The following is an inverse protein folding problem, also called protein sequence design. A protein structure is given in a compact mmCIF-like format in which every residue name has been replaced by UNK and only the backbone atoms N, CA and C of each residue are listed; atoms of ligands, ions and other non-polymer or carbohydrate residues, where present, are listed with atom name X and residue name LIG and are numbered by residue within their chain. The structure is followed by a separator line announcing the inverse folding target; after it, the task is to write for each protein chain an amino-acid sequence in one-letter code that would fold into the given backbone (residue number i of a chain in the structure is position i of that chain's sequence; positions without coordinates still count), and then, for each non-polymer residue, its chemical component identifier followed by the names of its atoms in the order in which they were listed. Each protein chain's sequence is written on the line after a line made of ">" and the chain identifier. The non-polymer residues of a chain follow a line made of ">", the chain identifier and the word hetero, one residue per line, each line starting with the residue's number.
data_IF_023680430957
#
_entry.id   IF_023680430957
#
_cell.length_a   1.000
_cell.length_b   1.000
_cell.length_c   1.000
_cell.angle_alpha   90.00
_cell.angle_beta   90.00
_cell.angle_gamma   90.00
#
_symmetry.space_group_name_H-M   'P 1'
#
loop_
_entity.id
_entity.type
_entity.pdbx_description
1 polymer ?
#
# COMPACT_ATOMS: atom_id res chain seq x y z
N UNK A 1 -19.35 -13.25 -25.57
CA UNK A 1 -17.72 -13.44 -26.39
C UNK A 1 -18.02 -11.45 -26.83
N UNK A 2 -18.91 -10.82 -26.41
CA UNK A 2 -19.17 -9.37 -27.30
C UNK A 2 -19.30 -8.16 -26.31
N UNK A 3 -19.20 -8.61 -25.19
CA UNK A 3 -19.20 -7.65 -24.44
C UNK A 3 -17.65 -6.95 -23.74
N UNK A 4 -16.43 -7.64 -24.32
CA UNK A 4 -15.17 -7.41 -24.39
C UNK A 4 -14.47 -6.61 -25.22
N UNK A 5 -15.36 -6.21 -26.72
CA UNK A 5 -14.98 -5.43 -27.52
C UNK A 5 -15.74 -3.85 -27.32
N UNK A 6 -17.17 -3.85 -26.57
CA UNK A 6 -16.91 -2.54 -26.30
C UNK A 6 -16.81 -1.85 -25.24
N UNK A 7 -15.81 -2.60 -24.06
CA UNK A 7 -15.31 -1.79 -23.15
C UNK A 7 -14.19 -0.80 -23.93
N UNK A 8 -13.49 -1.98 -24.93
CA UNK A 8 -12.58 -1.37 -25.69
C UNK A 8 -12.61 0.05 -26.21
N UNK A 9 -13.49 -0.36 -27.16
CA UNK A 9 -14.12 0.79 -28.10
C UNK A 9 -14.44 2.15 -27.14
N UNK A 10 -14.94 2.25 -26.14
CA UNK A 10 -15.74 3.76 -25.24
C UNK A 10 -15.55 3.10 -23.48
N UNK A 11 -14.49 2.94 -22.90
CA UNK A 11 -14.56 3.18 -21.42
C UNK A 11 -15.36 3.89 -20.94
N UNK A 12 -15.56 5.52 -21.32
CA UNK A 12 -16.10 5.88 -20.68
C UNK A 12 -17.89 5.91 -20.97
N UNK A 13 -18.16 5.79 -21.98
CA UNK A 13 -19.21 5.17 -22.18
C UNK A 13 -20.15 4.06 -21.56
N UNK A 14 -18.88 2.89 -21.61
CA UNK A 14 -19.38 1.79 -20.55
C UNK A 14 -19.43 2.19 -18.82
N UNK A 15 -18.89 3.33 -18.24
CA UNK A 15 -18.64 3.72 -16.92
C UNK A 15 -19.84 4.44 -17.23
N UNK A 16 -20.45 5.55 -18.25
CA UNK A 16 -21.45 6.25 -17.88
C UNK A 16 -22.49 5.55 -18.05
N UNK A 17 -22.69 4.62 -18.53
CA UNK A 17 -24.06 4.04 -18.40
C UNK A 17 -24.49 2.80 -17.42
N UNK A 18 -23.38 2.48 -16.86
CA UNK A 18 -23.47 2.08 -15.21
C UNK A 18 -23.92 2.81 -14.43
N UNK A 19 -23.96 4.21 -14.00
CA UNK A 19 -24.41 5.08 -13.52
C UNK A 19 -25.66 5.59 -13.55
N UNK A 20 -26.32 5.62 -12.73
CA UNK A 20 -27.93 6.43 -12.64
C UNK A 20 -27.85 7.77 -12.90
N UNK A 21 -29.11 7.88 -13.60
CA UNK A 21 -29.33 9.13 -14.56
C UNK A 21 -28.19 10.28 -14.46
N UNK A 22 -27.43 10.96 -15.24
CA UNK A 22 -26.30 11.69 -14.70
C UNK A 22 -26.91 13.28 -14.20
N UNK A 23 -27.97 13.69 -13.90
CA UNK A 23 -28.28 14.45 -13.05
C UNK A 23 -28.42 14.12 -11.83
N UNK A 24 -29.05 13.07 -11.29
CA UNK A 24 -28.26 12.78 -9.66
C UNK A 24 -27.35 12.30 -9.35
N UNK A 25 -26.02 12.32 -10.20
CA UNK A 25 -24.72 11.76 -9.84
C UNK A 25 -24.41 13.11 -9.74
N UNK A 26 -24.32 14.34 -10.49
CA UNK A 26 -24.11 15.70 -10.77
C UNK A 26 -24.55 16.34 -9.29
N UNK A 27 -25.69 16.32 -8.93
CA UNK A 27 -26.35 16.67 -7.67
C UNK A 27 -25.42 16.25 -6.43
N UNK A 28 -24.73 14.70 -6.60
CA UNK A 28 -24.78 14.04 -5.15
C UNK A 28 -22.68 14.50 -5.10
N UNK A 29 -21.90 14.99 -6.46
CA UNK A 29 -20.65 15.36 -6.47
C UNK A 29 -20.90 16.64 -6.18
N UNK A 30 -22.02 17.23 -6.32
CA UNK A 30 -21.82 18.94 -6.18
C UNK A 30 -22.40 18.84 -4.59
N UNK A 31 -22.87 18.33 -3.76
CA UNK A 31 -23.08 17.67 -2.18
C UNK A 31 -21.75 17.81 -1.75
N UNK A 32 -21.27 16.46 -2.08
CA UNK A 32 -20.03 15.74 -1.77
C UNK A 32 -18.52 17.32 -1.51
N UNK A 33 -18.89 17.74 -2.50
CA UNK A 33 -17.64 18.92 -2.77
C UNK A 33 -17.74 20.24 -1.93
N UNK A 34 -19.31 20.71 -1.87
CA UNK A 34 -19.54 21.77 -0.92
C UNK A 34 -19.75 21.72 0.47
N UNK A 35 -19.69 20.04 1.02
CA UNK A 35 -19.24 19.80 2.28
C UNK A 35 -17.91 19.85 2.63
N UNK A 36 -17.08 19.21 1.73
CA UNK A 36 -15.54 19.36 1.74
C UNK A 36 -15.24 20.66 1.30
N UNK A 37 -15.68 21.50 0.97
CA UNK A 37 -15.57 23.12 0.62
C UNK A 37 -15.58 23.92 2.10
N UNK A 38 -16.83 23.68 2.52
CA UNK A 38 -17.24 24.35 3.91
C UNK A 38 -16.57 23.34 4.89
N UNK A 39 -16.14 22.62 5.29
CA UNK A 39 -15.67 21.99 6.03
C UNK A 39 -13.77 22.48 5.70
N UNK A 40 -13.20 22.44 5.07
CA UNK A 40 -12.28 22.99 4.60
C UNK A 40 -11.90 24.54 4.97
N UNK A 41 -12.77 24.83 4.68
CA UNK A 41 -13.09 26.49 4.97
C UNK A 41 -13.30 27.03 6.84
N UNK A 42 -13.35 25.98 7.72
CA UNK A 42 -13.53 25.74 8.79
C UNK A 42 -12.43 25.47 9.61
N UNK A 43 -11.39 24.43 8.90
CA UNK A 43 -10.05 23.84 9.17
C UNK A 43 -9.28 24.89 8.26
N UNK A 44 -9.09 25.43 7.67
CA UNK A 44 -8.17 26.35 7.40
C UNK A 44 -8.64 28.12 7.51
N UNK A 45 -7.94 28.84 7.17
CA UNK A 45 -8.47 30.46 8.07
C UNK A 45 -8.97 30.67 6.66
N UNK A 46 -10.10 31.37 7.14
CA UNK A 46 -11.29 31.89 5.67
C UNK A 46 -10.56 32.93 4.84
N UNK A 47 -9.18 33.04 5.09
CA UNK A 47 -8.38 34.08 4.65
C UNK A 47 -8.35 33.19 2.90
N UNK A 48 -7.67 32.07 2.84
CA UNK A 48 -6.90 30.96 2.16
C UNK A 48 -8.20 29.86 1.27
N UNK A 49 -8.91 31.07 0.30
CA UNK A 49 -10.30 30.38 -0.12
C UNK A 49 -9.64 29.24 -1.78
N UNK A 50 -8.03 29.46 -2.08
CA UNK A 50 -7.54 28.90 -2.75
C UNK A 50 -7.53 26.96 -2.60
N UNK A 51 -6.74 27.09 -1.40
CA UNK A 51 -6.21 26.10 -0.28
C UNK A 51 -7.44 25.31 -0.41
N UNK A 52 -8.41 25.41 0.39
CA UNK A 52 -9.79 25.31 0.76
C UNK A 52 -10.70 24.30 -0.30
N UNK A 53 -10.42 25.43 -1.54
CA UNK A 53 -10.89 24.90 -2.98
C UNK A 53 -10.17 23.45 -3.40
N UNK A 54 -8.76 23.62 -3.23
CA UNK A 54 -8.19 21.99 -3.57
C UNK A 54 -8.56 21.08 -2.31
N UNK A 55 -8.41 21.33 -1.49
CA UNK A 55 -8.07 20.22 -0.14
C UNK A 55 -9.85 19.72 -0.28
N UNK A 56 -11.02 20.57 -0.86
CA UNK A 56 -12.37 19.83 -1.20
C UNK A 56 -12.40 19.09 -3.03
N UNK A 57 -11.56 20.09 -3.69
CA UNK A 57 -11.50 18.94 -4.55
C UNK A 57 -11.25 17.47 -4.66
N UNK A 58 -9.76 17.47 -3.94
CA UNK A 58 -9.13 16.04 -3.59
C UNK A 58 -10.21 15.11 -2.81
N UNK A 59 -11.06 16.10 -1.98
CA UNK A 59 -11.88 14.92 -0.88
C UNK A 59 -12.84 14.67 -1.90
N UNK A 60 -13.34 15.19 -2.66
CA UNK A 60 -14.54 15.03 -3.72
C UNK A 60 -13.88 13.70 -4.52
N UNK A 61 -12.62 14.28 -5.05
CA UNK A 61 -12.01 12.93 -5.76
C UNK A 61 -11.72 11.68 -5.41
N UNK A 62 -11.07 11.42 -3.86
CA UNK A 62 -11.22 10.54 -2.91
C UNK A 62 -12.81 9.97 -2.79
N UNK A 63 -13.68 10.80 -2.37
CA UNK A 63 -15.15 10.24 -2.35
C UNK A 63 -15.76 9.01 -3.76
N UNK A 64 -15.60 9.97 -4.85
CA UNK A 64 -15.30 9.28 -6.12
C UNK A 64 -14.53 8.32 -6.53
N UNK A 65 -13.24 7.81 -6.20
CA UNK A 65 -12.60 6.56 -6.24
C UNK A 65 -12.86 5.35 -5.17
N UNK A 66 -13.90 6.06 -4.26
CA UNK A 66 -14.21 5.02 -3.15
C UNK A 66 -15.11 4.18 -3.40
N UNK A 67 -16.56 5.46 -4.03
CA UNK A 67 -17.71 5.11 -4.77
C UNK A 67 -17.61 3.98 -6.12
N UNK A 68 -16.52 4.76 -6.78
CA UNK A 68 -16.41 3.53 -8.01
C UNK A 68 -15.80 2.34 -7.72
N UNK A 69 -15.31 2.39 -6.35
CA UNK A 69 -14.39 1.12 -6.05
C UNK A 69 -15.82 0.15 -5.42
N UNK A 70 -16.43 0.59 -4.63
CA UNK A 70 -17.76 -0.16 -3.86
C UNK A 70 -18.71 -0.35 -5.32
N UNK A 71 -19.04 0.77 -6.28
CA UNK A 71 -20.00 0.09 -7.62
C UNK A 71 -18.73 -1.51 -8.16
N UNK A 72 -17.68 -1.11 -8.30
CA UNK A 72 -17.32 -2.34 -9.09
C UNK A 72 -17.20 -3.60 -8.52
N UNK A 73 -17.09 -3.61 -6.98
CA UNK A 73 -17.18 -4.63 -5.84
C UNK A 73 -18.54 -5.19 -6.01
N UNK A 74 -20.02 -4.39 -6.12
CA UNK A 74 -21.18 -4.79 -6.12
C UNK A 74 -21.82 -5.04 -7.59
N UNK A 75 -20.67 -5.30 -8.48
CA UNK A 75 -21.05 -5.47 -9.57
C UNK A 75 -22.03 -6.75 -9.42
N UNK A 76 -23.19 -7.02 -10.35
CA UNK A 76 -24.27 -8.09 -10.44
C UNK A 76 -25.07 -8.06 -9.05
N UNK A 77 -24.83 -7.63 -8.00
CA UNK A 77 -25.93 -7.43 -6.91
C UNK A 77 -26.54 -6.49 -6.91
N UNK A 78 -27.74 -7.00 -6.82
CA UNK A 78 -28.90 -5.77 -7.34
C UNK A 78 -29.39 -5.52 -5.50
N UNK A 79 -28.80 -3.93 -5.19
CA UNK A 79 -29.18 -3.24 -3.77
C UNK A 79 -29.98 -2.16 -4.05
N UNK A 80 -30.87 -2.25 -3.46
CA UNK A 80 -31.74 -0.89 -2.85
C UNK A 80 -31.08 0.31 -2.48
N UNK A 81 -31.58 1.18 -3.15
CA UNK A 81 -30.97 2.90 -3.21
C UNK A 81 -30.46 2.82 -2.14
N UNK A 82 -31.22 2.72 -0.51
CA UNK A 82 -30.88 3.02 0.52
C UNK A 82 -29.46 2.59 1.16
N UNK A 83 -29.02 0.81 0.45
CA UNK A 83 -27.45 0.17 0.64
C UNK A 83 -26.69 1.50 0.16
N UNK A 84 -26.76 2.09 -1.11
CA UNK A 84 -26.06 3.22 -1.61
C UNK A 84 -26.12 4.34 -0.70
N UNK A 85 -27.12 4.50 -0.53
CA UNK A 85 -26.85 6.23 -0.19
C UNK A 85 -25.97 6.03 1.32
N UNK A 86 -25.88 4.23 2.27
CA UNK A 86 -25.28 4.43 3.41
C UNK A 86 -24.04 4.28 2.93
N UNK A 87 -23.54 3.50 1.87
CA UNK A 87 -22.41 3.19 1.29
C UNK A 87 -21.59 4.72 0.63
N UNK A 88 -22.16 5.66 0.56
CA UNK A 88 -22.11 6.57 -0.27
C UNK A 88 -21.31 7.68 1.34
N UNK A 89 -22.32 7.44 2.26
CA UNK A 89 -21.63 8.59 3.23
C UNK A 89 -20.83 7.91 3.88
N UNK A 90 -20.52 6.12 3.85
CA UNK A 90 -19.44 5.67 4.45
C UNK A 90 -17.97 6.40 3.81
N UNK A 91 -18.01 6.44 2.80
CA UNK A 91 -17.34 7.09 1.82
C UNK A 91 -16.96 8.28 2.25
N UNK A 92 -17.77 9.38 2.26
CA UNK A 92 -17.41 10.62 2.15
C UNK A 92 -16.97 11.20 4.38
N UNK A 93 -17.55 10.11 4.74
CA UNK A 93 -16.90 9.71 6.39
C UNK A 93 -15.62 9.49 6.21
N UNK A 94 -15.39 8.46 5.57
CA UNK A 94 -13.34 8.01 5.26
C UNK A 94 -12.70 8.95 4.69
N UNK A 95 -13.31 9.69 4.51
CA UNK A 95 -12.08 11.24 3.37
C UNK A 95 -12.22 12.14 4.37
N UNK A 96 -13.57 11.99 5.11
CA UNK A 96 -13.42 13.39 6.28
C UNK A 96 -12.69 13.11 7.32
N UNK A 97 -12.61 11.72 7.30
CA UNK A 97 -11.50 11.40 9.01
C UNK A 97 -9.86 11.69 8.70
N UNK A 98 -10.03 11.56 7.08
CA UNK A 98 -8.22 11.85 6.83
C UNK A 98 -7.69 13.60 6.33
N UNK A 99 -9.02 14.41 6.08
CA UNK A 99 -8.81 15.88 5.84
C UNK A 99 -9.37 16.55 7.78
N UNK A 100 -10.02 15.59 8.47
CA UNK A 100 -9.83 16.23 10.25
C UNK A 100 -8.14 15.78 10.72
N UNK A 101 -7.27 15.43 10.44
CA UNK A 101 -5.91 15.34 10.66
C UNK A 101 -4.71 16.23 9.96
N UNK A 102 -5.40 16.90 8.91
CA UNK A 102 -4.78 17.93 7.91
C UNK A 102 -3.44 18.80 8.86
N UNK A 103 -4.11 19.13 9.66
CA UNK A 103 -3.33 20.09 10.41
C UNK A 103 -2.26 19.72 11.61
N UNK A 104 -1.84 18.29 11.60
CA UNK A 104 -1.38 17.47 12.57
C UNK A 104 0.07 17.77 11.91
N UNK A 105 1.10 18.21 12.67
CA UNK A 105 2.37 18.38 12.40
C UNK A 105 3.29 17.18 12.77
N UNK A 106 3.16 15.75 12.30
CA UNK A 106 4.24 14.62 12.74
C UNK A 106 5.87 15.15 12.73
N UNK A 107 6.51 15.02 13.81
CA UNK A 107 8.03 15.33 13.69
C UNK A 107 8.55 14.52 13.00
N UNK A 108 8.26 13.95 12.02
CA UNK A 108 9.12 13.11 10.70
C UNK A 108 9.27 14.79 9.63
N UNK A 109 7.49 15.44 9.34
CA UNK A 109 7.81 15.93 8.58
C UNK A 109 8.64 16.96 9.06
N UNK A 110 9.25 17.48 10.11
CA UNK A 110 9.43 18.42 10.20
C UNK A 110 10.94 18.75 10.45
N UNK A 111 11.69 17.04 10.56
CA UNK A 111 13.46 16.58 10.48
C UNK A 111 13.85 15.85 9.11
N UNK A 112 12.96 16.01 8.28
CA UNK A 112 12.91 15.13 6.95
C UNK A 112 12.24 15.53 6.25
N UNK A 113 11.00 15.75 6.08
CA UNK A 113 10.56 16.19 4.87
C UNK A 113 10.47 17.91 3.95
N UNK A 114 10.15 18.49 5.19
CA UNK A 114 10.27 20.37 5.13
C UNK A 114 11.45 20.37 4.85
N UNK A 115 12.81 20.04 5.18
CA UNK A 115 14.44 20.39 4.46
C UNK A 115 14.50 19.58 3.18
N UNK A 116 13.82 18.20 2.83
CA UNK A 116 14.08 17.90 1.25
C UNK A 116 12.99 19.15 0.39
N UNK A 117 11.90 19.32 0.87
CA UNK A 117 11.13 20.41 0.37
C UNK A 117 12.10 21.63 -0.47
N UNK A 118 13.04 22.32 0.58
CA UNK A 118 13.77 22.91 0.90
C UNK A 118 14.81 22.76 -0.22
N UNK A 119 15.54 21.76 -0.34
CA UNK A 119 16.59 21.23 -1.13
C UNK A 119 15.64 21.28 -2.47
N UNK A 120 14.81 20.64 -2.54
CA UNK A 120 14.48 20.42 -3.85
C UNK A 120 14.09 21.81 -4.52
N UNK A 121 13.85 22.58 -3.71
CA UNK A 121 13.36 24.36 -4.56
C UNK A 121 14.51 24.64 -4.50
N UNK A 122 15.13 24.67 -3.92
CA UNK A 122 16.98 25.57 -4.04
C UNK A 122 18.13 25.21 -5.29
N UNK A 123 17.79 23.51 -4.97
CA UNK A 123 18.97 23.12 -6.15
C UNK A 123 18.24 22.16 -7.55
N UNK A 124 18.80 21.92 -8.24
CA UNK A 124 18.26 21.29 -9.74
C UNK A 124 17.40 19.97 -8.95
N UNK A 125 16.66 18.95 -10.02
CA UNK A 125 15.82 18.42 -9.19
C UNK A 125 16.58 16.93 -9.45
N UNK A 126 17.43 16.63 -10.02
CA UNK A 126 18.27 15.74 -10.29
C UNK A 126 19.55 15.56 -9.25
N UNK A 127 20.25 16.60 -8.89
CA UNK A 127 20.81 17.09 -7.65
C UNK A 127 20.26 16.71 -6.09
N UNK A 128 19.08 17.48 -6.17
CA UNK A 128 18.07 17.38 -5.10
C UNK A 128 17.52 15.70 -4.96
N UNK A 129 17.79 15.17 -5.68
CA UNK A 129 16.87 13.41 -5.89
C UNK A 129 18.16 12.97 -5.47
N UNK A 130 19.08 13.02 -5.77
CA UNK A 130 20.61 12.43 -5.74
C UNK A 130 20.97 12.39 -4.25
N UNK A 131 20.46 13.55 -3.58
CA UNK A 131 21.16 13.88 -2.07
C UNK A 131 20.05 13.25 -1.17
N UNK A 132 19.05 13.25 -1.50
CA UNK A 132 17.80 12.82 -0.74
C UNK A 132 18.24 11.07 0.26
N UNK A 133 18.54 10.95 1.25
CA UNK A 133 19.43 10.04 2.30
C UNK A 133 18.45 9.01 2.54
N UNK A 134 17.22 9.61 2.44
CA UNK A 134 16.17 8.31 3.32
C UNK A 134 15.56 7.38 3.02
N UNK A 135 16.42 6.66 2.20
CA UNK A 135 15.70 5.37 1.39
C UNK A 135 14.31 5.60 0.46
N UNK A 136 14.17 7.18 -0.06
CA UNK A 136 13.27 7.30 -0.87
C UNK A 136 13.36 7.23 -2.23
N UNK A 137 12.65 6.51 -3.05
CA UNK A 137 13.17 6.46 -4.75
C UNK A 137 12.51 6.90 -5.65
N UNK A 138 12.85 7.08 -6.52
CA UNK A 138 12.17 7.91 -7.61
C UNK A 138 11.21 8.53 -7.70
N UNK A 139 10.22 7.80 -7.58
CA UNK A 139 8.47 7.99 -7.80
C UNK A 139 8.30 9.08 -6.93
N UNK A 140 8.50 8.57 -5.39
CA UNK A 140 8.17 9.27 -4.06
C UNK A 140 9.03 10.68 -4.51
N UNK A 141 10.14 10.83 -4.74
CA UNK A 141 10.72 12.04 -5.11
C UNK A 141 10.50 12.75 -6.09
N UNK A 142 9.78 12.36 -7.18
CA UNK A 142 9.05 13.02 -8.07
C UNK A 142 7.75 13.37 -7.41
N UNK A 143 7.05 13.31 -6.81
CA UNK A 143 5.85 14.04 -6.12
C UNK A 143 6.86 14.99 -4.60
N UNK A 144 7.50 14.34 -4.10
CA UNK A 144 7.96 15.61 -3.00
C UNK A 144 8.13 17.23 -4.40
N UNK A 145 8.77 16.61 -5.56
CA UNK A 145 9.68 17.44 -5.82
C UNK A 145 8.52 18.43 -7.00
N UNK A 146 7.42 17.84 -7.28
CA UNK A 146 5.95 18.76 -7.93
C UNK A 146 5.52 19.14 -6.80
N UNK A 147 5.60 18.76 -5.21
CA UNK A 147 5.24 19.34 -4.01
C UNK A 147 5.65 20.69 -3.82
N UNK A 148 6.99 20.86 -3.59
CA UNK A 148 7.65 21.42 -3.30
C UNK A 148 8.07 22.86 -4.53
N UNK A 149 7.33 23.04 -5.53
CA UNK A 149 6.92 23.85 -6.44
C UNK A 149 5.87 24.50 -6.09
N UNK A 150 5.00 24.15 -4.46
CA UNK A 150 3.61 24.96 -4.76
C UNK A 150 3.96 26.23 -3.52
N UNK A 151 4.30 27.25 -4.16
CA UNK A 151 4.01 28.80 -3.49
C UNK A 151 3.07 28.94 -2.86
N UNK A 152 1.81 28.81 -2.64
CA UNK A 152 0.76 29.51 -2.07
C UNK A 152 -0.32 28.36 -1.68
N UNK A 153 0.35 27.17 -1.67
CA UNK A 153 -0.49 25.86 -1.02
C UNK A 153 0.60 25.17 0.23
N UNK A 154 -0.05 24.88 1.12
CA UNK A 154 1.01 23.95 2.27
C UNK A 154 1.43 22.76 1.80
N UNK A 155 2.65 22.67 1.96
CA UNK A 155 3.61 21.57 1.04
C UNK A 155 3.12 20.07 2.19
N UNK A 156 2.67 20.66 3.19
CA UNK A 156 2.08 19.29 4.85
C UNK A 156 0.85 18.75 4.04
N UNK A 157 -0.19 19.78 3.54
CA UNK A 157 -1.62 19.46 3.17
C UNK A 157 -1.44 18.76 1.96
N UNK A 158 -0.37 18.83 1.30
CA UNK A 158 -0.39 18.70 -0.37
C UNK A 158 0.20 17.22 -0.32
N UNK A 159 1.15 16.44 0.65
CA UNK A 159 1.43 15.19 0.75
C UNK A 159 0.38 14.50 1.45
N UNK A 160 -0.40 14.87 2.02
CA UNK A 160 -1.39 14.74 2.89
C UNK A 160 -2.50 13.66 2.57
N UNK A 161 -2.82 14.81 1.40
CA UNK A 161 -3.71 14.52 -0.21
C UNK A 161 -3.26 13.97 -0.92
N UNK A 162 -2.14 13.71 -1.11
CA UNK A 162 -1.53 12.61 -2.04
C UNK A 162 -1.32 11.65 -1.49
N UNK A 163 -1.34 10.97 -0.20
CA UNK A 163 -1.46 10.04 0.47
C UNK A 163 -2.99 9.55 1.06
N UNK A 164 -3.58 10.71 1.23
CA UNK A 164 -5.04 10.21 1.42
C UNK A 164 -5.40 9.89 -0.21
N UNK A 165 -5.33 10.15 -1.22
CA UNK A 165 -6.01 9.72 -2.72
C UNK A 165 -5.20 8.07 -3.09
N UNK A 166 -4.02 7.97 -2.55
CA UNK A 166 -3.51 6.86 -2.33
C UNK A 166 -3.79 5.52 -1.31
N UNK A 167 -4.48 6.47 -0.30
CA UNK A 167 -5.11 5.34 0.25
C UNK A 167 -6.49 5.04 -0.37
N UNK A 168 -7.39 5.77 -0.47
CA UNK A 168 -8.56 5.63 -1.44
C UNK A 168 -8.42 4.54 -2.31
N UNK A 169 -7.14 4.38 -3.30
CA UNK A 169 -6.87 3.80 -3.82
C UNK A 169 -6.49 2.73 -3.72
N UNK A 170 -6.27 2.10 -2.59
CA UNK A 170 -5.75 1.06 -1.79
C UNK A 170 -7.18 0.66 -1.49
N UNK A 171 -7.99 0.98 -1.07
CA UNK A 171 -9.23 0.54 -0.48
C UNK A 171 -10.09 0.06 -2.03
N UNK A 172 -10.07 0.61 -3.05
CA UNK A 172 -10.63 0.45 -4.45
C UNK A 172 -9.83 -1.05 -5.14
N UNK A 173 -8.13 -1.15 -4.54
CA UNK A 173 -7.81 -2.45 -5.33
C UNK A 173 -8.25 -3.38 -3.95
N UNK A 174 -7.95 -3.18 -2.60
CA UNK A 174 -8.39 -4.18 -1.99
C UNK A 174 -9.74 -4.87 -2.34
N UNK A 175 -10.93 -3.84 -2.86
CA UNK A 175 -11.98 -4.63 -2.94
C UNK A 175 -12.21 -5.84 -4.38
N UNK A 176 -11.32 -5.16 -5.31
CA UNK A 176 -10.84 -5.76 -6.40
C UNK A 176 -10.57 -6.84 -6.53
N UNK A 177 -9.48 -7.08 -5.40
CA UNK A 177 -8.62 -8.71 -5.12
C UNK A 177 -9.73 -9.31 -4.26
N UNK A 178 -10.81 -9.12 -3.45
CA UNK A 178 -11.39 -9.93 -3.32
C UNK A 178 -12.09 -10.09 -4.02
N UNK A 179 -12.38 -9.36 -4.79
CA UNK A 179 -13.92 -10.02 -6.19
C UNK A 179 -13.16 -10.88 -6.77
N UNK A 180 -11.81 -10.77 -7.41
CA UNK A 180 -11.37 -11.28 -8.15
C UNK A 180 -10.58 -13.02 -8.14
N UNK A 181 -10.51 -13.15 -6.55
CA UNK A 181 -10.27 -14.48 -5.88
C UNK A 181 -11.96 -14.76 -5.53
N UNK A 182 -12.65 -14.67 -6.15
CA UNK A 182 -13.85 -15.14 -5.99
C UNK A 182 -14.55 -14.75 -4.75
N UNK A 183 -14.42 -13.91 -3.89
CA UNK A 183 -15.12 -13.49 -2.33
C UNK A 183 -16.17 -12.75 -2.95
N UNK A 184 -17.02 -12.85 -1.64
CA UNK A 184 -18.69 -11.89 -1.80
C UNK A 184 -18.26 -10.61 -1.91
N UNK A 185 -19.59 -9.76 -2.36
CA UNK A 185 -19.43 -8.78 -2.37
C UNK A 185 -19.21 -8.01 -0.92
N UNK A 186 -19.88 -8.02 -0.03
CA UNK A 186 -20.33 -8.04 1.25
C UNK A 186 -18.68 -7.62 1.88
N UNK A 187 -17.60 -9.04 1.26
CA UNK A 187 -16.22 -9.27 2.16
C UNK A 187 -15.72 -8.10 1.58
N UNK A 188 -15.52 -7.56 0.05
CA UNK A 188 -15.17 -6.46 -0.72
C UNK A 188 -15.32 -5.37 0.09
N UNK A 189 -16.54 -5.01 0.02
CA UNK A 189 -16.94 -3.83 0.44
C UNK A 189 -16.14 -3.39 2.18
N UNK A 190 -16.05 -4.88 2.64
CA UNK A 190 -15.62 -4.54 4.55
C UNK A 190 -14.36 -3.95 3.96
N UNK A 191 -13.50 -5.04 3.15
CA UNK A 191 -11.74 -4.62 2.62
C UNK A 191 -11.57 -3.56 2.44
N UNK A 192 -12.64 -3.04 1.70
CA UNK A 192 -12.36 -1.47 0.99
C UNK A 192 -12.66 -0.53 2.40
N UNK A 193 -13.46 -0.58 2.86
CA UNK A 193 -13.63 0.31 3.93
C UNK A 193 -12.27 0.17 5.16
N UNK A 194 -12.22 -1.24 5.42
CA UNK A 194 -11.19 -1.58 6.05
C UNK A 194 -9.41 -0.58 5.74
N UNK A 195 -9.39 -1.20 4.41
CA UNK A 195 -8.42 -0.66 4.45
C UNK A 195 -7.92 1.19 3.89
N UNK A 196 -9.37 1.86 4.59
CA UNK A 196 -9.33 3.24 4.21
C UNK A 196 -9.79 4.03 5.59
N UNK A 197 -10.33 3.09 6.64
CA UNK A 197 -10.63 3.59 7.68
C UNK A 197 -10.05 3.11 9.03
N UNK A 198 -9.36 1.94 8.76
CA UNK A 198 -8.58 1.09 10.29
C UNK A 198 -7.84 2.00 10.92
N UNK A 199 -7.40 1.98 12.02
CA UNK A 199 -6.48 3.42 12.82
C UNK A 199 -5.38 3.61 12.15
N UNK A 200 -4.37 2.42 11.93
CA UNK A 200 -3.31 2.20 11.49
C UNK A 200 -3.44 3.29 9.86
N UNK A 201 -4.35 2.69 8.51
CA UNK A 201 -4.26 3.04 8.06
C UNK A 201 -4.65 5.14 7.82
N UNK A 202 -5.40 5.38 8.51
CA UNK A 202 -5.77 6.61 8.82
C UNK A 202 -4.65 7.68 9.68
N UNK A 203 -3.71 6.83 10.61
CA UNK A 203 -3.01 7.47 11.21
C UNK A 203 -1.83 7.52 10.51
N UNK A 204 -1.46 6.27 9.13
CA UNK A 204 -0.47 6.79 8.21
C UNK A 204 -0.58 7.35 7.23
N UNK A 205 -1.07 8.13 6.32
CA UNK A 205 -1.81 8.78 5.61
C UNK A 205 -2.28 10.08 6.04
N UNK A 206 -3.29 10.45 7.16
CA UNK A 206 -3.67 11.32 7.54
C UNK A 206 -2.71 11.92 8.88
N UNK A 207 -1.79 11.39 9.47
CA UNK A 207 -1.23 12.13 10.63
C UNK A 207 0.07 11.85 10.35
N UNK A 208 0.60 10.80 9.86
CA UNK A 208 2.08 10.81 9.61
C UNK A 208 2.96 11.35 8.39
N UNK A 209 1.92 11.50 7.51
CA UNK A 209 2.81 12.22 6.05
C UNK A 209 3.24 10.48 5.59
N UNK A 210 3.14 9.73 5.52
CA UNK A 210 4.30 8.84 5.12
C UNK A 210 4.15 8.13 3.50
N UNK A 211 4.68 7.85 2.53
CA UNK A 211 4.76 7.27 0.99
C UNK A 211 4.15 5.71 1.28
N UNK A 212 3.68 4.99 2.75
CA UNK A 212 3.58 3.81 2.67
C UNK A 212 1.79 3.34 1.93
N UNK A 213 1.21 4.58 1.68
CA UNK A 213 -0.01 4.49 0.85
C UNK A 213 0.36 4.24 -0.62
N UNK A 214 1.19 5.21 -1.47
CA UNK A 214 1.72 5.23 -2.00
C UNK A 214 2.35 3.33 -2.77
N UNK A 215 3.45 3.19 -2.12
CA UNK A 215 3.54 1.91 -2.70
C UNK A 215 2.81 0.64 -2.52
N UNK A 216 1.84 0.64 -1.05
CA UNK A 216 1.28 -0.24 -1.21
C UNK A 216 -0.12 -0.12 -2.19
N UNK A 217 -0.42 0.91 -2.69
CA UNK A 217 -1.03 1.36 -4.11
C UNK A 217 -0.72 0.64 -5.21
N UNK A 218 0.42 0.64 -5.54
CA UNK A 218 0.70 0.18 -6.61
C UNK A 218 1.15 -1.26 -6.67
N UNK A 219 1.55 -1.58 -5.83
CA UNK A 219 1.31 -2.80 -5.06
C UNK A 219 0.22 -4.23 -4.68
N UNK A 220 -0.73 -3.23 -4.18
CA UNK A 220 -1.79 -4.12 -4.54
C UNK A 220 -2.82 -3.75 -5.57
N UNK A 221 -2.89 -2.68 -6.78
CA UNK A 221 -3.31 -2.84 -8.12
C UNK A 221 -2.09 -4.03 -9.23
N UNK A 222 -1.24 -3.87 -8.95
CA UNK A 222 -0.20 -4.70 -9.86
C UNK A 222 -0.88 -6.22 -9.54
N UNK A 223 -0.69 -6.33 -8.13
CA UNK A 223 -1.63 -8.10 -7.50
C UNK A 223 -2.68 -8.06 -8.52
N UNK A 224 -3.62 -7.14 -8.59
CA UNK A 224 -4.81 -7.37 -8.78
C UNK A 224 -4.54 -7.64 -10.45
N UNK A 225 -4.02 -6.91 -11.25
CA UNK A 225 -3.27 -7.18 -13.01
C UNK A 225 -2.96 -8.73 -13.13
N UNK A 226 -1.92 -8.45 -12.03
CA UNK A 226 -1.14 -9.89 -12.43
C UNK A 226 -2.43 -11.28 -12.30
N UNK A 227 -3.29 -10.88 -11.20
CA UNK A 227 -4.37 -11.96 -11.17
C UNK A 227 -5.59 -11.96 -12.12
N UNK A 228 -5.74 -10.74 -12.52
CA UNK A 228 -6.42 -10.69 -13.60
C UNK A 228 -5.79 -10.86 -15.48
N UNK A 229 -4.58 -11.73 -15.11
CA UNK A 229 -4.18 -12.19 -16.45
C UNK A 229 -3.65 -11.19 -17.70
N UNK A 230 -3.48 -9.75 -16.67
CA UNK A 230 -3.27 -8.38 -17.39
C UNK A 230 -1.29 -8.68 -16.73
N UNK A 231 -0.62 -9.25 -17.03
CA UNK A 231 0.39 -9.58 -16.64
C UNK A 231 1.63 -8.32 -16.71
N UNK A 232 1.36 -7.42 -17.87
CA UNK A 232 2.15 -6.25 -17.99
C UNK A 232 1.97 -5.19 -17.21
N UNK A 233 0.36 -4.65 -17.02
CA UNK A 233 0.20 -4.03 -15.93
C UNK A 233 0.69 -4.47 -14.79
N UNK A 234 0.78 -5.36 -14.27
CA UNK A 234 0.82 -5.95 -12.82
C UNK A 234 2.97 -5.71 -12.64
N UNK A 235 3.59 -6.17 -13.86
CA UNK A 235 4.59 -6.18 -13.33
C UNK A 235 5.63 -4.14 -13.48
N UNK A 236 4.77 -3.42 -14.66
CA UNK A 236 5.11 -2.11 -14.67
C UNK A 236 4.98 -1.16 -13.29
N UNK A 237 3.04 -1.74 -12.53
CA UNK A 237 2.95 -1.23 -11.15
C UNK A 237 3.89 -1.66 -10.31
N UNK A 238 4.35 -2.99 -9.72
CA UNK A 238 5.50 -3.89 -9.19
C UNK A 238 6.87 -2.55 -9.62
N UNK A 239 7.12 -2.46 -10.78
CA UNK A 239 8.13 -1.31 -10.88
C UNK A 239 8.09 -0.35 -9.86
N UNK A 240 7.12 0.69 -10.34
CA UNK A 240 6.52 1.98 -9.84
C UNK A 240 6.40 1.51 -8.24
N UNK A 241 6.14 0.44 -7.55
CA UNK A 241 6.00 0.15 -6.32
C UNK A 241 7.68 -0.01 -5.28
N UNK A 242 8.19 -0.64 -6.29
CA UNK A 242 9.58 -0.85 -5.93
C UNK A 242 10.55 0.43 -6.23
N UNK A 243 10.30 1.48 -7.35
CA UNK A 243 10.74 2.76 -7.28
C UNK A 243 9.48 3.64 -6.32
N UNK A 244 9.19 3.23 -5.22
CA UNK A 244 8.85 4.06 -4.30
C UNK A 244 9.28 3.56 -2.70
N UNK A 245 9.38 2.10 -2.71
CA UNK A 245 9.97 1.23 -2.00
C UNK A 245 10.59 0.28 -1.66
N UNK A 246 11.69 -0.10 -0.89
CA UNK A 246 12.45 -1.45 -0.92
C UNK A 246 11.10 -2.59 -0.12
N UNK A 247 10.80 -1.96 0.54
CA UNK A 247 9.35 -3.40 1.32
C UNK A 247 8.49 -3.84 0.02
N UNK A 248 7.81 -3.00 -0.94
CA UNK A 248 7.25 -3.79 -1.96
C UNK A 248 8.25 -5.13 -2.78
N UNK A 249 9.46 -5.27 -2.49
CA UNK A 249 10.28 -6.59 -2.87
C UNK A 249 9.50 -7.45 -1.84
N UNK A 250 8.91 -7.81 -0.90
CA UNK A 250 8.77 -8.47 -0.35
C UNK A 250 8.10 -9.65 -0.80
N UNK A 251 7.04 -9.00 -1.66
CA UNK A 251 6.02 -9.98 -2.50
C UNK A 251 6.71 -10.40 -3.96
N UNK A 252 8.40 -10.09 -4.07
CA UNK A 252 8.94 -10.50 -5.59
C UNK A 252 8.93 -12.05 -5.58
N UNK A 253 9.37 -12.89 -4.56
CA UNK A 253 9.23 -13.93 -4.75
C UNK A 253 8.18 -14.74 -5.27
N UNK A 254 7.22 -14.32 -5.13
CA UNK A 254 5.80 -14.35 -6.58
C UNK A 254 5.94 -14.34 -7.49
N UNK A 255 7.19 -13.19 -8.00
CA UNK A 255 7.10 -13.29 -9.58
C UNK A 255 7.91 -14.52 -10.09
N UNK A 256 8.85 -15.30 -9.28
CA UNK A 256 9.51 -16.70 -9.67
C UNK A 256 8.17 -17.63 -10.04
N UNK A 257 7.35 -17.82 -8.89
CA UNK A 257 6.26 -18.61 -8.72
C UNK A 257 5.37 -18.22 -10.37
N UNK A 258 5.20 -17.01 -10.78
CA UNK A 258 4.45 -16.89 -11.89
C UNK A 258 4.94 -16.98 -13.28
N UNK A 259 6.51 -16.63 -13.26
CA UNK A 259 7.64 -16.98 -14.18
C UNK A 259 7.56 -18.52 -14.58
N UNK A 260 8.34 -19.23 -13.55
CA UNK A 260 8.03 -20.78 -13.66
C UNK A 260 6.75 -21.45 -14.18
N UNK A 261 5.51 -20.99 -13.55
CA UNK A 261 4.61 -21.57 -14.27
C UNK A 261 4.00 -21.10 -15.37
N UNK A 262 5.00 -19.62 -16.39
CA UNK A 262 4.78 -19.46 -17.71
C UNK A 262 3.74 -18.56 -17.92
N UNK A 263 3.35 -18.06 -16.22
CA UNK A 263 2.22 -16.52 -16.34
C UNK A 263 3.08 -15.27 -16.88
N UNK A 264 4.47 -15.27 -16.20
CA UNK A 264 4.95 -14.25 -16.94
C UNK A 264 6.12 -14.86 -17.82
N UNK A 265 6.69 -13.52 -18.62
CA UNK A 265 7.88 -14.41 -19.66
C UNK A 265 8.65 -12.95 -19.14
N UNK A 266 10.28 -13.31 -19.54
CA UNK A 266 11.46 -12.07 -19.73
C UNK A 266 10.83 -10.60 -19.74
N UNK A 267 9.77 -10.30 -20.74
CA UNK A 267 9.62 -9.18 -21.33
C UNK A 267 8.52 -8.03 -20.30
N UNK A 268 8.27 -8.92 -19.27
CA UNK A 268 7.33 -8.63 -18.33
C UNK A 268 7.97 -8.71 -17.19
N UNK A 269 9.31 -8.93 -16.83
CA UNK A 269 10.63 -8.95 -15.46
C UNK A 269 11.66 -7.59 -16.09
N UNK A 270 11.43 -7.47 -18.18
CA UNK A 270 12.37 -5.94 -17.86
C UNK A 270 11.16 -5.07 -17.88
N UNK A 271 9.97 -5.11 -18.30
CA UNK A 271 8.92 -4.18 -17.91
C UNK A 271 8.80 -3.47 -16.61
N UNK A 272 8.92 -4.03 -15.32
CA UNK A 272 9.37 -4.00 -14.51
C UNK A 272 10.47 -3.32 -13.66
N UNK A 273 11.46 -3.73 -14.78
CA UNK A 273 13.02 -2.72 -13.95
C UNK A 273 12.77 -1.50 -15.01
N UNK A 274 12.44 -1.73 -15.80
CA UNK A 274 12.12 -0.19 -16.99
C UNK A 274 11.66 0.61 -16.53
N UNK A 275 10.45 0.14 -15.67
CA UNK A 275 9.36 1.25 -15.06
C UNK A 275 9.94 1.67 -13.62
N UNK A 276 10.74 0.88 -13.18
CA UNK A 276 12.03 1.68 -11.86
C UNK A 276 12.88 2.00 -12.09
N UNK A 277 13.56 1.74 -13.17
CA UNK A 277 14.51 2.70 -13.61
C UNK A 277 14.04 4.27 -13.97
N UNK A 278 13.13 3.99 -14.97
CA UNK A 278 12.32 5.38 -16.01
C UNK A 278 11.92 6.85 -15.05
N UNK A 279 11.30 6.27 -13.91
CA UNK A 279 10.87 6.45 -12.38
C UNK A 279 11.88 7.42 -11.52
N UNK A 280 13.46 7.39 -12.37
CA UNK A 280 14.34 7.89 -11.62
C UNK A 280 15.52 8.66 -12.87
N UNK A 281 14.50 8.80 -13.83
CA UNK A 281 15.18 9.02 -14.96
C UNK A 281 15.48 10.87 -14.72
N UNK A 282 15.28 11.77 -13.64
CA UNK A 282 16.14 12.80 -13.62
C UNK A 282 17.02 12.69 -12.87
N UNK A 283 17.58 11.81 -12.16
CA UNK A 283 19.17 11.59 -11.68
C UNK A 283 20.12 11.21 -12.80
N UNK A 284 19.34 10.19 -13.71
CA UNK A 284 20.46 10.03 -14.64
C UNK A 284 20.59 11.31 -15.66
N UNK A 285 19.60 12.28 -15.69
CA UNK A 285 19.94 13.30 -16.73
C UNK A 285 21.00 14.01 -15.84
N UNK A 286 20.75 14.04 -14.61
CA UNK A 286 21.85 15.06 -13.82
C UNK A 286 23.09 14.51 -14.01
N UNK A 287 23.40 13.59 -15.01
CA UNK A 287 24.82 12.93 -15.26
C UNK A 287 25.15 11.92 -14.08
N UNK A 288 24.50 11.22 -13.09
CA UNK A 288 24.85 10.02 -12.03
C UNK A 288 24.60 8.95 -13.01
N UNK A 289 25.87 7.81 -13.17
CA UNK A 289 25.39 6.57 -14.03
C UNK A 289 24.45 5.76 -13.35
N UNK A 290 24.06 4.92 -14.46
CA UNK A 290 23.02 3.85 -13.91
C UNK A 290 23.46 2.85 -12.64
N UNK A 291 25.11 2.40 -12.33
CA UNK A 291 25.59 1.90 -11.31
C UNK A 291 25.57 2.36 -10.03
N UNK A 292 25.41 3.82 -9.97
CA UNK A 292 25.37 4.60 -8.83
C UNK A 292 23.94 4.35 -8.59
N UNK A 293 22.72 4.29 -9.68
CA UNK A 293 21.63 3.99 -8.91
C UNK A 293 21.28 2.96 -9.16
N UNK A 294 21.44 2.00 -9.04
CA UNK A 294 21.20 0.55 -8.83
C UNK A 294 22.12 0.61 -7.27
N UNK A 295 23.00 0.77 -7.41
CA UNK A 295 23.99 1.17 -5.98
C UNK A 295 23.65 1.89 -4.74
N UNK A 296 22.44 2.41 -4.65
CA UNK A 296 21.20 3.64 -3.89
C UNK A 296 20.59 1.87 -3.35
N UNK A 297 20.19 1.64 -4.38
CA UNK A 297 19.44 0.24 -3.33
C UNK A 297 20.58 -0.93 -2.86
N UNK A 298 21.75 -1.29 -3.32
CA UNK A 298 22.56 -1.74 -2.82
C UNK A 298 22.95 -1.65 -1.16
N UNK A 299 22.95 0.16 -0.68
CA UNK A 299 23.41 0.88 0.02
C UNK A 299 22.19 0.65 1.07
N UNK A 300 20.88 0.37 0.20
CA UNK A 300 19.65 0.65 1.34
C UNK A 300 19.71 -0.79 2.11
N UNK A 301 20.01 -1.69 1.40
CA UNK A 301 20.17 -3.31 1.63
C UNK A 301 21.57 -3.36 2.84
N UNK A 302 22.46 -3.02 2.65
CA UNK A 302 23.60 -2.63 3.01
C UNK A 302 23.26 -1.58 4.80
N UNK A 303 22.61 -0.86 4.49
CA UNK A 303 22.42 0.05 5.95
C UNK A 303 21.48 -0.99 6.37
N UNK A 304 20.77 -1.86 6.14
CA UNK A 304 19.50 -2.64 7.05
C UNK A 304 20.38 -3.64 7.96
N UNK A 305 21.72 -3.98 7.40
CA UNK A 305 22.77 -5.14 7.88
C UNK A 305 23.82 -3.95 9.16
N UNK A 306 24.18 -2.95 9.12
CA UNK A 306 25.44 -2.22 9.25
C UNK A 306 25.05 -1.10 10.29
N UNK A 307 23.59 -0.34 10.43
CA UNK A 307 22.67 0.13 11.08
C UNK A 307 21.65 -0.50 12.56
N UNK A 308 21.92 -1.88 12.06
CA UNK A 308 21.36 -2.57 13.14
C UNK A 308 21.03 -2.14 14.67
N UNK A 309 21.64 -0.70 15.13
CA UNK A 309 21.39 -0.59 16.33
C UNK A 309 19.58 0.11 16.65
N UNK A 310 18.97 -0.93 16.86
CA UNK A 310 17.25 -0.51 17.42
C UNK A 310 16.79 -0.98 16.10
N UNK A 311 15.97 -1.40 15.91
CA UNK A 311 14.53 -1.58 15.42
C UNK A 311 13.63 -0.65 16.20
N UNK A 312 13.60 0.27 15.36
CA UNK A 312 12.50 1.18 15.22
C UNK A 312 10.93 1.07 15.11
N UNK A 313 10.84 0.27 16.91
CA UNK A 313 9.53 0.16 17.07
C UNK A 313 8.70 -1.11 16.13
N UNK A 314 9.53 -2.06 15.63
CA UNK A 314 9.11 -3.28 14.46
C UNK A 314 9.17 -4.39 15.28
N UNK A 315 7.93 -4.63 15.69
CA UNK A 315 7.72 -6.02 16.22
C UNK A 315 9.07 -7.05 15.30
N UNK A 316 9.34 -8.12 16.00
CA UNK A 316 10.13 -9.42 15.23
C UNK A 316 10.91 -9.98 16.11
N UNK A 317 11.64 -10.98 15.31
CA UNK A 317 12.77 -11.91 16.14
C UNK A 317 13.65 -10.73 16.78
N UNK A 318 14.40 -9.75 16.04
CA UNK A 318 15.20 -9.20 16.69
C UNK A 318 14.83 -8.20 18.01
N UNK A 319 13.66 -8.01 18.37
CA UNK A 319 13.43 -7.53 19.39
C UNK A 319 12.99 -8.33 20.14
N UNK A 320 13.58 -9.64 20.54
CA UNK A 320 13.50 -10.68 21.32
C UNK A 320 14.87 -10.72 21.69
N UNK A 321 15.61 -10.35 21.02
CA UNK A 321 16.90 -10.36 21.59
C UNK A 321 17.64 -8.53 22.08
N UNK A 322 18.74 -9.00 22.96
CA UNK A 322 19.32 -7.93 23.66
C UNK A 322 20.07 -6.95 22.15
N UNK A 323 20.77 -5.95 22.43
CA UNK A 323 21.02 -4.77 21.44
C UNK A 323 22.59 -6.04 20.59
N UNK A 324 23.11 -6.37 22.09
CA UNK A 324 24.59 -6.74 21.25
C UNK A 324 24.10 -7.92 20.13
N UNK A 325 23.62 -8.84 20.56
CA UNK A 325 23.18 -9.88 19.87
C UNK A 325 22.06 -9.23 18.59
N UNK A 326 21.37 -8.30 18.22
CA UNK A 326 20.92 -7.78 17.20
C UNK A 326 21.82 -7.57 16.17
N UNK A 327 23.09 -6.58 16.63
CA UNK A 327 24.23 -6.47 15.91
C UNK A 327 25.21 -7.47 15.48
N UNK A 328 25.34 -8.29 15.95
CA UNK A 328 26.02 -9.95 15.61
C UNK A 328 24.89 -10.31 14.29
N UNK A 329 24.18 -10.76 14.50
CA UNK A 329 22.89 -11.40 13.96
C UNK A 329 22.27 -10.92 12.21
N UNK A 330 22.22 -9.40 12.51
CA UNK A 330 21.41 -8.86 11.67
C UNK A 330 22.00 -9.16 9.82
N UNK A 331 23.07 -9.45 9.84
CA UNK A 331 23.35 -9.55 8.61
C UNK A 331 22.67 -11.56 8.63
N UNK A 332 22.28 -12.31 9.69
CA UNK A 332 22.09 -13.23 9.06
C UNK A 332 20.85 -13.20 9.03
N UNK A 333 19.75 -12.58 9.73
CA UNK A 333 18.15 -11.91 9.18
C UNK A 333 18.45 -11.94 7.60
N UNK A 334 18.88 -10.88 7.03
CA UNK A 334 19.41 -11.25 5.75
C UNK A 334 18.85 -12.33 5.06
N UNK A 335 19.91 -13.55 5.12
CA UNK A 335 19.94 -14.72 4.73
C UNK A 335 18.72 -15.53 4.94
N UNK A 336 18.25 -15.52 5.89
CA UNK A 336 16.93 -16.19 6.79
C UNK A 336 15.44 -15.94 6.18
N UNK A 337 15.58 -14.57 5.86
CA UNK A 337 14.67 -13.95 5.06
C UNK A 337 14.38 -14.24 3.66
N UNK A 338 15.59 -14.43 3.01
CA UNK A 338 16.22 -15.27 1.93
C UNK A 338 15.47 -16.34 1.48
N UNK A 339 16.08 -17.46 2.41
CA UNK A 339 15.47 -18.59 2.61
C UNK A 339 13.92 -19.03 2.75
N UNK A 340 13.51 -18.27 4.01
CA UNK A 340 11.82 -18.57 4.35
C UNK A 340 11.02 -17.75 2.76
N UNK A 341 11.63 -16.98 2.08
CA UNK A 341 11.17 -16.41 0.44
C UNK A 341 11.06 -17.68 0.08
N UNK A 342 12.61 -18.60 -0.38
CA UNK A 342 12.69 -19.60 -0.82
C UNK A 342 11.46 -20.88 -0.79
N UNK A 343 11.46 -20.87 0.73
CA UNK A 343 10.59 -21.73 1.56
C UNK A 343 9.31 -21.81 0.45
N UNK A 344 8.42 -20.35 0.71
CA UNK A 344 7.34 -20.23 0.37
C UNK A 344 7.30 -20.63 -1.20
N UNK A 345 8.50 -20.06 -2.15
CA UNK A 345 8.45 -20.32 -3.23
C UNK A 345 8.35 -21.70 -4.00
N UNK A 346 8.97 -22.58 -2.91
CA UNK A 346 9.26 -24.17 -3.15
C UNK A 346 8.23 -24.54 -2.81
N UNK A 347 7.11 -24.52 -1.49
CA UNK A 347 5.99 -24.66 -1.87
C UNK A 347 4.54 -24.81 -2.64
N UNK A 348 4.75 -23.85 -3.46
CA UNK A 348 4.11 -23.23 -4.21
C UNK A 348 4.56 -23.75 -5.13
N UNK A 349 5.30 -24.43 -5.99
CA UNK A 349 6.04 -24.61 -6.83
C UNK A 349 5.88 -26.43 -6.89
N UNK A 350 6.20 -26.64 -5.89
CA UNK A 350 5.84 -28.19 -5.45
C UNK A 350 4.22 -28.69 -5.76
N UNK A 351 3.26 -27.38 -5.17
CA UNK A 351 2.06 -27.54 -5.20
C UNK A 351 1.11 -28.73 -6.37
N UNK A 352 2.19 -28.59 -7.81
CA UNK A 352 1.62 -29.37 -8.68
C UNK A 352 0.32 -29.19 -9.53
N UNK A 353 -0.19 -28.00 -9.27
CA UNK A 353 -1.46 -27.55 -9.42
C UNK A 353 -1.78 -26.07 -9.91
N UNK A 354 -2.59 -25.77 -10.54
CA UNK A 354 -3.28 -24.26 -10.81
C UNK A 354 -3.02 -23.85 -9.79
N UNK A 355 -2.06 -23.08 -9.71
CA UNK A 355 -2.09 -22.15 -8.19
C UNK A 355 -3.34 -21.10 -8.20
N UNK A 356 -3.95 -21.04 -7.54
CA UNK A 356 -5.49 -20.58 -7.38
C UNK A 356 -5.11 -19.08 -6.52
N UNK A 357 -6.19 -18.39 -6.81
CA UNK A 357 -6.09 -16.54 -7.01
C UNK A 357 -5.73 -16.75 -5.38
N UNK A 358 -6.50 -17.24 -4.87
CA UNK A 358 -6.65 -17.19 -3.27
C UNK A 358 -5.28 -17.78 -2.68
N UNK A 359 -4.75 -18.99 -3.05
CA UNK A 359 -3.42 -19.44 -2.35
C UNK A 359 -2.26 -18.25 -2.95
N UNK A 360 -2.31 -17.65 -4.19
CA UNK A 360 -1.52 -16.60 -4.52
C UNK A 360 -1.47 -15.50 -3.41
N UNK A 361 -2.79 -14.95 -2.99
CA UNK A 361 -2.96 -13.86 -1.79
C UNK A 361 -3.03 -14.43 -0.88
N UNK A 362 -2.91 -15.25 -0.15
CA UNK A 362 -2.20 -16.24 0.91
C UNK A 362 -0.95 -16.07 0.91
N UNK A 363 -0.49 -16.43 0.17
CA UNK A 363 1.14 -16.27 -0.43
C UNK A 363 2.13 -14.87 0.11
N UNK A 364 1.21 -14.07 -0.69
CA UNK A 364 1.30 -12.98 -0.44
C UNK A 364 1.36 -12.20 1.18
N UNK A 365 0.69 -12.07 1.98
CA UNK A 365 -0.08 -12.23 2.93
C UNK A 365 1.28 -12.47 3.97
N UNK A 366 1.28 -14.08 3.90
CA UNK A 366 2.61 -14.54 4.33
C UNK A 366 3.90 -13.69 4.31
N UNK A 367 4.14 -13.46 3.04
CA UNK A 367 5.49 -12.39 2.31
C UNK A 367 5.02 -11.70 3.20
N UNK A 368 4.45 -10.42 3.22
CA UNK A 368 4.00 -9.52 3.40
C UNK A 368 4.14 -9.30 5.14
N UNK A 369 3.42 -10.43 6.19
CA UNK A 369 3.98 -10.33 7.45
C UNK A 369 4.83 -10.91 7.90
N UNK A 370 5.37 -12.02 7.02
CA UNK A 370 6.44 -13.24 7.40
C UNK A 370 7.75 -12.31 7.66
N UNK A 371 8.41 -11.97 6.31
CA UNK A 371 9.45 -11.23 6.23
C UNK A 371 9.58 -10.20 6.86
N UNK A 372 8.85 -9.35 7.49
CA UNK A 372 9.44 -7.96 8.43
C UNK A 372 9.50 -8.52 9.92
N UNK A 373 9.26 -9.85 10.48
CA UNK A 373 9.67 -9.98 11.63
C UNK A 373 11.34 -10.87 11.66
N UNK A 374 11.31 -11.14 10.41
CA UNK A 374 12.96 -12.12 10.05
C UNK A 374 14.27 -11.10 9.82
N UNK A 375 13.85 -10.02 9.19
CA UNK A 375 14.43 -8.83 8.61
C UNK A 375 14.76 -8.24 9.69
N UNK A 376 15.80 -7.53 9.69
CA UNK A 376 16.71 -6.76 10.55
C UNK A 376 15.79 -5.35 10.52
N UNK A 377 16.06 -4.10 11.01
CA UNK A 377 16.01 -2.84 10.85
C UNK A 377 14.60 -2.27 10.00
N UNK A 378 13.61 -3.31 10.73
CA UNK A 378 12.19 -3.04 10.20
C UNK A 378 11.69 -1.81 11.05
N UNK A 379 10.78 -1.58 10.82
CA UNK A 379 10.12 -0.18 11.22
C UNK A 379 8.69 -0.17 11.66
N UNK A 380 8.35 0.87 13.02
CA UNK A 380 6.43 0.27 12.93
C UNK A 380 5.67 0.02 11.63
N UNK A 381 5.86 0.52 10.71
CA UNK A 381 5.00 0.61 9.58
C UNK A 381 5.15 -0.65 8.48
N UNK A 382 6.07 -1.54 9.20
CA UNK A 382 6.45 -2.76 7.95
C UNK A 382 5.73 -3.93 7.82
N UNK A 383 4.45 -3.71 8.79
CA UNK A 383 3.46 -4.72 8.50
C UNK A 383 2.18 -3.84 7.59
N UNK A 384 2.16 -2.48 7.26
CA UNK A 384 1.08 -2.00 6.95
C UNK A 384 0.53 -2.59 5.64
N UNK A 385 1.66 -3.27 4.44
CA UNK A 385 0.76 -3.68 3.39
C UNK A 385 0.50 -5.43 4.02
N UNK A 386 0.83 -6.15 4.63
CA UNK A 386 0.38 -7.13 5.25
C UNK A 386 -1.22 -7.13 6.50
N UNK A 387 -1.27 -5.58 6.54
CA UNK A 387 -2.54 -5.25 7.33
C UNK A 387 -3.82 -4.97 5.87
N UNK A 388 -3.32 -4.41 5.06
CA UNK A 388 -4.36 -4.69 4.00
C UNK A 388 -4.59 -5.51 2.77
N UNK A 389 -3.35 -6.89 2.84
CA UNK A 389 -3.72 -7.89 2.16
C UNK A 389 -4.14 -8.92 3.59
N UNK A 390 -4.56 -8.25 4.81
CA UNK A 390 -5.23 -9.67 5.19
C UNK A 390 -6.71 -9.23 5.79
N UNK A 391 -6.78 -8.06 5.68
CA UNK A 391 -8.04 -7.25 5.21
C UNK A 391 -9.12 -7.93 3.72
N UNK A 392 -8.16 -7.91 2.72
CA UNK A 392 -8.54 -8.57 1.71
C UNK A 392 -8.89 -9.94 1.98
N UNK A 393 -8.79 -10.76 3.09
CA UNK A 393 -8.80 -12.23 3.20
C UNK A 393 -9.56 -12.65 4.59
N UNK A 394 -9.98 -11.30 4.77
CA UNK A 394 -10.91 -11.46 6.30
C UNK A 394 -12.55 -12.48 6.05
N UNK A 395 -12.67 -13.34 5.28
CA UNK A 395 -14.18 -13.27 5.16
C UNK A 395 -14.72 -14.90 5.93
N UNK A 396 -13.39 -15.45 6.78
CA UNK A 396 -13.53 -16.38 8.00
C UNK A 396 -13.21 -15.41 9.01
N UNK A 397 -13.73 -16.26 10.11
CA UNK A 397 -13.48 -16.15 11.61
C UNK A 397 -12.03 -16.21 11.57
N UNK A 398 -10.93 -16.70 11.70
CA UNK A 398 -9.47 -17.01 11.42
C UNK A 398 -8.95 -16.00 10.94
N UNK A 399 -9.59 -15.65 10.01
CA UNK A 399 -8.92 -14.89 8.93
C UNK A 399 -8.82 -13.53 9.31
N UNK A 400 -10.22 -13.02 9.53
CA UNK A 400 -10.53 -12.05 10.13
C UNK A 400 -9.66 -11.67 11.45
N UNK A 401 -9.55 -13.15 12.62
CA UNK A 401 -8.80 -12.86 13.83
C UNK A 401 -7.04 -12.34 13.02
N UNK A 402 -6.45 -13.55 12.15
CA UNK A 402 -5.37 -12.36 11.40
C UNK A 402 -5.63 -10.79 11.43
N UNK A 403 -6.80 -10.32 10.92
CA UNK A 403 -6.43 -9.06 10.46
C UNK A 403 -6.35 -8.18 11.44
N UNK A 404 -7.43 -8.67 12.26
CA UNK A 404 -7.29 -7.52 13.23
C UNK A 404 -6.05 -7.51 14.25
N UNK A 405 -5.36 -8.92 14.25
CA UNK A 405 -4.34 -9.29 15.23
C UNK A 405 -3.09 -8.63 14.60
N UNK A 406 -2.80 -8.11 13.15
CA UNK A 406 -2.05 -7.74 12.42
C UNK A 406 -2.27 -6.22 12.75
N UNK A 407 -3.40 -5.41 12.99
CA UNK A 407 -3.98 -4.12 13.16
C UNK A 407 -4.01 -3.72 14.00
N UNK A 408 -4.11 -4.38 15.92
CA UNK A 408 -3.90 -4.48 16.70
C UNK A 408 -2.36 -4.14 17.23
N UNK A 409 -1.94 -4.74 16.98
CA UNK A 409 0.13 -4.95 16.78
C UNK A 409 0.53 -3.22 15.96
N UNK A 410 -0.15 -3.48 14.92
CA UNK A 410 0.82 -2.22 14.06
C UNK A 410 0.30 -0.75 14.69
N UNK A 411 -0.73 -1.29 15.33
CA UNK A 411 -1.51 0.42 16.08
C UNK A 411 -0.73 0.44 17.39
N UNK A 412 0.03 -0.28 17.96
CA UNK A 412 0.49 -0.64 19.13
C UNK A 412 1.99 0.05 19.02
N UNK A 413 2.46 -0.37 17.83
CA UNK A 413 3.62 0.41 17.13
C UNK A 413 3.45 1.37 16.67
N UNK A 414 2.33 2.02 16.18
CA UNK A 414 1.76 3.27 16.09
C UNK A 414 1.91 4.54 17.09
N UNK A 415 1.32 3.79 18.10
CA UNK A 415 1.39 4.42 19.23
C UNK A 415 2.29 5.16 19.84
N UNK A 416 3.13 3.63 20.29
CA UNK A 416 4.50 4.05 20.11
C UNK A 416 5.61 5.21 19.30
N UNK A 417 4.94 4.72 18.07
CA UNK A 417 5.86 5.95 17.20
C UNK A 417 6.03 7.00 16.66
N UNK A 418 4.36 7.27 17.13
CA UNK A 418 3.95 8.98 16.76
C UNK A 418 3.75 9.58 17.95
N UNK A 419 3.28 9.03 19.28
CA UNK A 419 2.79 9.70 19.91
C UNK A 419 3.93 9.23 21.07
N UNK A 420 5.05 8.43 21.29
CA UNK A 420 5.35 8.31 22.24
C UNK A 420 5.46 7.22 23.55
N UNK A 421 3.71 6.48 23.27
CA UNK A 421 3.20 5.92 23.98
C UNK A 421 2.99 4.45 23.79
N UNK A 422 3.74 3.85 24.69
CA UNK A 422 3.53 2.88 24.71
C UNK A 422 2.44 1.85 25.27
N UNK A 423 2.06 1.52 24.63
CA UNK A 423 0.11 1.03 25.03
C UNK A 423 1.15 -1.38 25.56
N UNK A 424 1.70 -2.09 24.82
CA UNK A 424 2.21 -3.07 25.37
C UNK A 424 3.88 -3.06 24.93
N UNK A 425 4.64 -3.71 25.56
CA UNK A 425 5.82 -3.69 25.36
C UNK A 425 6.18 -4.88 23.88
N UNK A 426 7.25 -4.19 23.45
CA UNK A 426 7.85 -4.58 21.94
C UNK A 426 7.90 -6.15 21.96
N UNK A 427 8.74 -7.04 23.24
CA UNK A 427 8.82 -8.26 22.96
C UNK A 427 7.21 -9.09 22.61
N UNK A 428 6.45 -8.54 23.70
CA UNK A 428 4.89 -8.93 23.52
C UNK A 428 4.23 -9.29 22.21
N UNK A 429 4.24 -7.75 21.52
CA UNK A 429 3.86 -7.48 20.62
C UNK A 429 4.93 -8.59 19.13
N UNK A 430 5.88 -8.83 19.09
CA UNK A 430 6.29 -9.94 18.47
C UNK A 430 6.40 -11.50 18.96
N UNK A 431 5.64 -11.54 20.00
CA UNK A 431 5.40 -13.12 20.10
C UNK A 431 3.70 -13.14 19.25
N UNK A 432 3.08 -12.07 18.96
CA UNK A 432 1.79 -12.24 19.04
C UNK A 432 2.21 -11.91 17.48
N UNK A 433 2.71 -11.39 16.76
CA UNK A 433 2.92 -10.95 15.52
C UNK A 433 3.46 -12.56 14.95
N UNK A 434 4.40 -13.52 15.53
CA UNK A 434 4.79 -14.28 15.21
C UNK A 434 3.88 -15.04 15.39
N UNK A 435 3.12 -15.15 16.49
CA UNK A 435 1.80 -16.44 16.08
C UNK A 435 1.00 -15.88 15.04
N UNK A 436 0.30 -14.90 14.98
CA UNK A 436 -0.67 -14.28 14.05
C UNK A 436 0.20 -14.89 12.38
N UNK A 437 1.65 -14.55 12.15
CA UNK A 437 2.46 -15.63 10.94
C UNK A 437 1.80 -16.64 10.75
N UNK A 438 2.51 -17.23 11.72
CA UNK A 438 2.29 -19.02 11.70
C UNK A 438 0.36 -19.25 11.50
N UNK A 439 -0.38 -18.33 12.12
CA UNK A 439 -1.54 -18.76 11.69
C UNK A 439 -1.94 -18.65 10.71
N UNK A 440 -0.97 -17.44 9.89
CA UNK A 440 -1.68 -17.06 8.27
C UNK A 440 -0.87 -18.34 7.34
N UNK A 441 0.26 -19.12 7.83
CA UNK A 441 1.34 -20.08 7.39
C UNK A 441 0.31 -21.07 6.93
N UNK A 442 -0.48 -21.50 8.51
CA UNK A 442 -1.45 -22.73 8.65
C UNK A 442 -2.88 -22.47 7.83
N UNK A 443 -3.49 -21.45 7.46
CA UNK A 443 -4.33 -21.29 6.00
C UNK A 443 -3.57 -21.88 5.01
N UNK A 444 -2.84 -21.35 4.74
CA UNK A 444 -2.02 -21.74 3.32
C UNK A 444 -1.61 -23.60 3.03
N UNK A 445 -1.38 -23.50 3.65
CA UNK A 445 -0.68 -25.34 4.09
C UNK A 445 -1.63 -26.35 3.78
N UNK A 446 -2.99 -25.99 3.97
CA UNK A 446 -4.18 -27.07 3.21
C UNK A 446 -4.25 -26.99 1.59
N UNK A 447 -4.16 -25.73 1.28
CA UNK A 447 -4.28 -25.06 0.58
C UNK A 447 -3.04 -25.80 -0.55
N UNK A 448 -2.16 -25.82 -0.28
CA UNK A 448 -0.94 -26.76 -0.99
C UNK A 448 -0.83 -28.30 -0.91
N UNK A 449 -1.74 -28.43 0.12
CA UNK A 449 -1.58 -30.26 0.62
C UNK A 449 -3.25 -30.85 -0.16
N UNK A 450 -4.30 -30.17 -0.22
CA UNK A 450 -5.47 -30.29 -0.72
C UNK A 450 -5.85 -30.68 -1.76
N UNK A 451 -4.36 -30.85 -3.01
CA UNK A 451 -4.51 -31.44 -4.32
C UNK A 451 -4.00 -33.16 -4.14
N UNK A 452 -4.09 -33.78 -2.89
CA UNK A 452 -3.69 -35.01 -2.84
C UNK A 452 -4.78 -35.54 -2.82
N UNK A 453 -5.72 -35.56 -1.64
CA UNK A 453 -6.98 -36.03 -1.03
C UNK A 453 -8.11 -36.61 -2.22
N UNK A 454 -8.20 -35.63 -3.57
CA UNK A 454 -9.21 -35.84 -4.57
C UNK A 454 -8.84 -36.73 -5.39
N UNK A 455 -7.50 -37.41 -5.33
CA UNK A 455 -7.26 -38.54 -6.25
C UNK A 455 -6.85 -39.76 -5.36
N UNK A 456 -7.04 -40.01 -4.38
CA UNK A 456 -6.92 -41.27 -3.58
C UNK A 456 -8.39 -41.44 -3.70
#
# INVERSE_FOLDING_TARGET
>A
MDNRKEFLRDPFRAVMMALPKARGLAALCAAVCAVFFFGALRILDASNMAEASVVALCGAAGVAILFFGLAGAMKGEKQPVVVWLWLAILCVVAVAAHLAMLDIKPGRYTKTLAPLFEDMWNYDLGVAMAWADDGWSGVYLIVCALISRLETFSQLYAVKLVDMICQCLCGAAAARLVRVRGGKAAAAVGALLACVLAPTMLFNAGCWAQCDATFAMFTLWGLYFLLSERPLAGCVLWGLALATKLQSAFLFPLLIVLFMNRKLGLGHILALLAAALLSQIAILLDGQSLMELIGRYAVQIANVTENAGLADVAPGVFSLMNVASVREFSGMGLYLGIAAALVVVAALLRARREISRETLLLAALLLACGLPLILPQMNARSLYLAGMLAFCMADTPKRLAVALGLEIISLCCYMQAIFNRIIMPLNVLSLLAIAVAVVAALELIPQLLGGREAQA
#
